data_IF_788801209701
#
_entry.id   IF_788801209701
#
_cell.length_a   1.000
_cell.length_b   1.000
_cell.length_c   1.000
_cell.angle_alpha   90.00
_cell.angle_beta   90.00
_cell.angle_gamma   90.00
#
_symmetry.space_group_name_H-M   'P 1'
#
loop_
_entity.id
_entity.type
_entity.pdbx_description
1 polymer ?
#
# COMPACT_ATOMS: atom_id res chain seq x y z
N UNK A 1 -8.64 -15.87 13.35
CA UNK A 1 -8.59 -16.35 11.73
C UNK A 1 -7.56 -17.36 11.45
N UNK A 2 -8.34 -18.34 11.14
CA UNK A 2 -7.82 -19.36 10.31
C UNK A 2 -6.15 -18.87 9.64
N UNK A 3 -5.35 -20.02 10.01
CA UNK A 3 -3.93 -19.55 9.01
C UNK A 3 -4.21 -18.68 7.54
N UNK A 4 -5.26 -19.41 6.83
CA UNK A 4 -5.70 -19.62 5.45
C UNK A 4 -5.96 -17.96 5.08
N UNK A 5 -7.05 -17.44 6.01
CA UNK A 5 -7.56 -15.95 6.09
C UNK A 5 -6.41 -14.67 6.34
N UNK A 6 -5.17 -14.90 7.08
CA UNK A 6 -4.33 -14.32 7.15
C UNK A 6 -3.21 -14.23 6.21
N UNK A 7 -3.06 -15.76 5.36
CA UNK A 7 -2.06 -15.86 4.18
C UNK A 7 -3.08 -14.76 2.73
N UNK A 8 -4.56 -14.72 2.57
CA UNK A 8 -5.54 -14.05 1.80
C UNK A 8 -5.10 -12.34 2.39
N UNK A 9 -4.82 -11.85 3.53
CA UNK A 9 -5.07 -10.46 3.51
C UNK A 9 -3.50 -10.45 3.68
N UNK A 10 -2.38 -10.94 3.90
CA UNK A 10 -0.91 -11.20 3.65
C UNK A 10 -0.79 -10.63 1.74
N UNK A 11 -1.68 -11.37 0.97
CA UNK A 11 -1.40 -11.48 -0.45
C UNK A 11 -1.72 -10.56 -0.91
N UNK A 12 -3.11 -10.25 -0.37
CA UNK A 12 -3.98 -8.69 -0.77
C UNK A 12 -3.04 -7.38 -0.58
N UNK A 13 -2.06 -7.35 0.61
CA UNK A 13 -0.78 -6.62 1.07
C UNK A 13 -0.23 -6.33 0.12
N UNK A 14 0.45 -7.50 -0.57
CA UNK A 14 1.59 -7.95 -1.26
C UNK A 14 1.51 -6.97 -2.43
N UNK A 15 0.20 -7.54 -3.07
CA UNK A 15 0.04 -6.95 -4.24
C UNK A 15 -0.20 -5.23 -4.60
N UNK A 16 -1.36 -5.19 -3.72
CA UNK A 16 -1.29 -3.56 -3.28
C UNK A 16 0.16 -2.77 -3.61
N UNK A 17 1.17 -3.39 -1.98
CA UNK A 17 2.26 -3.03 -2.44
C UNK A 17 3.18 -2.89 -3.24
N UNK A 18 2.71 -3.79 -4.42
CA UNK A 18 3.42 -4.43 -5.47
C UNK A 18 3.24 -3.57 -7.13
N UNK A 19 1.34 -3.10 -6.96
CA UNK A 19 1.14 -2.57 -8.25
C UNK A 19 1.41 -1.23 -7.55
N UNK A 20 1.54 -0.23 -6.35
CA UNK A 20 1.65 0.97 -5.81
C UNK A 20 3.69 1.26 -6.15
N UNK A 21 4.50 0.12 -6.54
CA UNK A 21 6.00 0.30 -6.29
C UNK A 21 5.77 0.61 -8.50
N UNK A 22 5.25 -0.21 -8.84
CA UNK A 22 5.08 0.28 -10.28
C UNK A 22 4.40 1.04 -10.94
N UNK A 23 3.65 1.86 -10.48
CA UNK A 23 3.03 3.20 -10.81
C UNK A 23 4.50 4.20 -10.25
N UNK A 24 4.61 3.83 -8.70
CA UNK A 24 6.27 4.92 -8.76
C UNK A 24 7.17 5.22 -9.60
N UNK A 25 7.47 3.99 -10.26
CA UNK A 25 8.74 3.63 -11.50
C UNK A 25 8.24 4.20 -12.00
N UNK A 26 6.74 4.67 -12.93
CA UNK A 26 6.60 5.24 -14.04
C UNK A 26 6.51 6.42 -13.99
N UNK A 27 5.97 6.74 -12.46
CA UNK A 27 6.08 8.60 -12.28
C UNK A 27 7.54 8.82 -12.25
N UNK A 28 8.55 7.89 -11.90
CA UNK A 28 9.40 8.54 -11.62
C UNK A 28 10.40 8.66 -13.58
N UNK A 29 9.72 7.60 -14.21
CA UNK A 29 10.39 8.38 -16.03
C UNK A 29 9.55 9.05 -16.73
N UNK A 30 8.46 9.80 -15.81
CA UNK A 30 7.40 10.60 -17.00
C UNK A 30 7.70 11.89 -16.26
N UNK A 31 7.56 12.10 -14.96
CA UNK A 31 7.27 13.26 -14.51
C UNK A 31 8.72 14.05 -13.75
N UNK A 32 8.89 15.77 -13.91
CA UNK A 32 9.80 16.25 -13.44
C UNK A 32 10.15 16.17 -11.93
N UNK A 33 11.38 16.22 -11.31
CA UNK A 33 11.72 16.84 -10.47
C UNK A 33 10.81 16.87 -8.85
N UNK A 34 10.49 18.03 -9.08
CA UNK A 34 9.38 18.61 -8.45
C UNK A 34 7.73 17.93 -8.33
N UNK A 35 7.65 17.53 -9.36
CA UNK A 35 6.04 16.68 -9.58
C UNK A 35 6.62 15.34 -8.65
N UNK A 36 7.59 14.61 -8.96
CA UNK A 36 7.89 13.43 -8.28
C UNK A 36 8.45 13.86 -6.57
N UNK A 37 8.59 14.61 -6.48
CA UNK A 37 8.76 14.74 -4.91
C UNK A 37 7.35 15.08 -4.01
N UNK A 38 6.19 15.65 -4.78
CA UNK A 38 4.60 16.12 -4.50
C UNK A 38 4.67 14.14 -4.30
N UNK A 39 5.03 13.31 -5.26
CA UNK A 39 3.95 11.93 -5.60
C UNK A 39 4.58 11.29 -4.53
N UNK A 40 5.88 11.49 -4.28
CA UNK A 40 6.47 10.73 -3.05
C UNK A 40 6.39 11.23 -1.80
N UNK A 41 5.83 12.24 -1.29
CA UNK A 41 5.44 12.73 0.10
C UNK A 41 3.82 12.47 0.07
N UNK A 42 3.23 12.24 -0.49
CA UNK A 42 1.54 11.20 -0.85
C UNK A 42 1.60 9.97 -0.55
N UNK A 43 2.55 9.35 -1.02
CA UNK A 43 3.20 8.11 -1.05
C UNK A 43 3.34 7.32 0.16
N UNK A 44 4.36 8.09 0.91
CA UNK A 44 5.06 8.07 1.86
C UNK A 44 3.82 8.32 3.22
N UNK A 45 2.72 8.84 3.19
CA UNK A 45 1.19 9.08 3.60
C UNK A 45 0.82 8.39 3.74
N UNK A 46 0.68 7.69 2.49
CA UNK A 46 -1.14 7.23 1.49
C UNK A 46 -0.29 5.68 2.52
N UNK A 47 0.72 4.77 2.12
CA UNK A 47 1.01 3.72 2.11
C UNK A 47 0.34 3.40 3.74
N UNK A 48 1.38 4.28 4.99
CA UNK A 48 1.08 2.99 6.38
C UNK A 48 -0.13 4.01 6.70
N UNK A 49 -1.20 4.93 5.91
CA UNK A 49 -2.13 4.75 6.63
C UNK A 49 -3.45 3.47 5.83
N UNK A 50 -3.24 3.38 4.59
CA UNK A 50 -3.49 1.87 4.30
C UNK A 50 -3.17 0.93 5.09
N UNK A 51 -2.39 0.45 5.39
CA UNK A 51 -1.67 -0.39 6.57
C UNK A 51 -2.79 -0.82 7.66
N UNK A 52 -2.27 1.13 8.27
CA UNK A 52 -3.38 1.42 9.72
C UNK A 52 -5.01 0.71 9.58
N UNK A 53 -5.45 1.35 8.29
CA UNK A 53 -6.99 0.73 8.36
C UNK A 53 -7.07 -0.42 7.94
N UNK A 54 -6.06 -1.16 7.09
CA UNK A 54 -6.23 -2.60 6.70
C UNK A 54 -6.41 -3.78 8.26
N UNK A 55 -4.96 -3.34 8.85
CA UNK A 55 -5.11 -3.71 10.34
C UNK A 55 -6.42 -3.40 11.01
N UNK A 56 -6.51 -2.47 11.23
CA UNK A 56 -8.13 -2.13 11.79
C UNK A 56 -9.30 -2.73 11.52
N UNK A 57 -9.49 -3.09 10.10
CA UNK A 57 -10.28 -3.66 9.58
C UNK A 57 -10.38 -4.98 9.38
N UNK A 58 -9.18 -5.65 10.16
CA UNK A 58 -8.84 -7.44 9.89
C UNK A 58 -9.08 -7.15 11.54
N UNK A 59 -8.27 -6.66 12.13
CA UNK A 59 -8.69 -6.82 13.47
C UNK A 59 -10.06 -6.91 13.98
N UNK A 60 -11.48 -6.00 13.44
CA UNK A 60 -12.41 -6.09 13.50
C UNK A 60 -13.06 -7.47 12.73
N UNK A 61 -12.81 -8.40 11.99
CA UNK A 61 -13.05 -9.59 11.56
C UNK A 61 -12.56 -11.12 12.38
N UNK A 62 -11.81 -10.69 13.15
CA UNK A 62 -10.67 -11.39 14.30
C UNK A 62 -11.61 -11.80 15.49
N UNK A 63 -12.80 -10.69 15.83
CA UNK A 63 -13.44 -10.83 16.74
C UNK A 63 -14.61 -11.54 16.70
#
# INVERSE_FOLDING_TARGET
>A
MTLEGLKKVLTILFVICFFGTIIFTLFDVTYNFKEKMIFSLIYLIIIPISFLVLYKIGKIFIK
#
